data_IF_684567292158
#
_entry.id   IF_684567292158
#
_cell.length_a   1.000
_cell.length_b   1.000
_cell.length_c   1.000
_cell.angle_alpha   90.00
_cell.angle_beta   90.00
_cell.angle_gamma   90.00
#
_symmetry.space_group_name_H-M   'P 1'
#
loop_
_entity.id
_entity.type
_entity.pdbx_description
1 polymer ?
#
# COMPACT_ATOMS: atom_id res chain seq x y z
N UNK A 1 -9.66 -23.32 9.21
CA UNK A 1 -10.90 -22.38 8.39
C UNK A 1 -10.75 -20.63 7.90
N UNK A 2 -10.59 -20.83 6.46
CA UNK A 2 -10.73 -19.36 5.91
C UNK A 2 -11.56 -18.43 6.41
N UNK A 3 -11.11 -17.64 7.29
CA UNK A 3 -12.06 -16.79 8.20
C UNK A 3 -12.44 -15.49 7.14
N UNK A 4 -13.41 -16.12 6.47
CA UNK A 4 -14.45 -14.95 5.68
C UNK A 4 -14.91 -13.78 6.39
N UNK A 5 -14.48 -12.75 5.24
CA UNK A 5 -14.02 -11.34 5.53
C UNK A 5 -16.45 -11.08 5.95
N UNK A 6 -16.42 -10.24 6.59
CA UNK A 6 -17.66 -10.07 7.32
C UNK A 6 -17.87 -8.86 6.88
N UNK A 7 -19.03 -8.58 5.99
CA UNK A 7 -20.04 -7.15 5.38
C UNK A 7 -19.24 -6.24 6.30
N UNK A 8 -19.19 -5.51 7.46
CA UNK A 8 -18.47 -4.92 8.23
C UNK A 8 -16.77 -4.52 7.73
N UNK A 9 -15.94 -5.91 7.82
CA UNK A 9 -14.90 -5.96 7.35
C UNK A 9 -14.90 -5.29 6.24
N UNK A 10 -15.56 -5.59 5.17
CA UNK A 10 -15.46 -5.74 4.03
C UNK A 10 -15.10 -4.36 3.57
N UNK A 11 -16.27 -3.20 4.46
CA UNK A 11 -16.67 -2.01 3.98
C UNK A 11 -15.35 -1.42 4.52
N UNK A 12 -14.72 -1.69 5.92
CA UNK A 12 -13.22 -1.18 6.27
C UNK A 12 -12.20 -1.39 5.59
N UNK A 13 -12.10 -2.29 5.03
CA UNK A 13 -10.80 -3.54 4.21
C UNK A 13 -11.13 -2.09 3.00
N UNK A 14 -12.10 -1.62 2.33
CA UNK A 14 -12.06 -0.64 1.07
C UNK A 14 -11.87 0.62 1.76
N UNK A 15 -12.29 0.97 2.49
CA UNK A 15 -11.68 2.47 3.57
C UNK A 15 -10.30 2.81 3.66
N UNK A 16 -9.81 1.47 3.71
CA UNK A 16 -8.50 1.58 4.33
C UNK A 16 -7.75 1.52 2.94
N UNK A 17 -8.17 0.53 2.35
CA UNK A 17 -7.18 0.33 1.32
C UNK A 17 -7.44 1.87 -0.03
N UNK A 18 -8.54 2.41 0.09
CA UNK A 18 -8.84 3.53 -0.71
C UNK A 18 -8.16 4.81 0.15
N UNK A 19 -7.71 4.93 1.37
CA UNK A 19 -7.25 6.03 2.25
C UNK A 19 -5.46 5.53 1.94
N UNK A 20 -4.97 4.24 1.76
CA UNK A 20 -3.35 4.27 1.39
C UNK A 20 -3.12 4.57 0.41
N UNK A 21 -4.05 4.25 -0.18
CA UNK A 21 -3.82 4.30 -2.13
C UNK A 21 -3.97 6.05 -2.25
N UNK A 22 -4.83 6.96 -1.79
CA UNK A 22 -5.00 8.15 -2.13
C UNK A 22 -3.66 8.86 -0.92
N UNK A 23 -2.84 8.67 0.32
CA UNK A 23 -1.47 8.87 0.85
C UNK A 23 -0.47 8.85 -0.10
N UNK A 24 -0.35 7.50 -0.59
CA UNK A 24 0.75 7.18 -1.74
C UNK A 24 0.79 8.25 -2.94
N UNK A 25 -0.32 8.55 -3.59
CA UNK A 25 -0.59 9.38 -4.58
C UNK A 25 -0.41 10.80 -4.08
N UNK A 26 -0.67 11.28 -2.97
CA UNK A 26 -0.06 12.54 -2.51
C UNK A 26 1.17 12.80 -2.26
N UNK A 27 1.73 11.76 -1.67
CA UNK A 27 3.52 11.96 -2.01
C UNK A 27 4.14 11.94 -3.38
N UNK A 28 3.41 10.81 -4.43
CA UNK A 28 3.90 11.19 -5.56
C UNK A 28 3.88 12.52 -5.86
N UNK A 29 2.49 12.81 -5.93
CA UNK A 29 2.39 14.29 -6.80
C UNK A 29 3.31 15.40 -6.02
N UNK A 30 3.57 15.50 -4.67
CA UNK A 30 3.93 16.16 -3.43
C UNK A 30 5.81 15.71 -4.13
N UNK A 31 6.38 14.60 -4.65
CA UNK A 31 7.14 14.48 -5.15
C UNK A 31 7.83 15.35 -6.10
N UNK A 32 6.59 14.71 -7.61
CA UNK A 32 6.37 15.22 -8.99
C UNK A 32 6.83 16.87 -8.62
N UNK A 33 5.77 17.72 -7.79
CA UNK A 33 5.76 19.01 -7.73
C UNK A 33 6.94 20.21 -7.34
N UNK A 34 7.98 18.83 -6.27
CA UNK A 34 8.95 19.25 -5.68
C UNK A 34 10.45 19.06 -6.76
N UNK A 35 10.58 18.52 -7.60
CA UNK A 35 11.19 18.48 -8.68
C UNK A 35 12.08 19.22 -9.78
N UNK A 36 12.90 19.69 -9.48
CA UNK A 36 13.54 20.12 -10.34
C UNK A 36 13.67 19.40 -11.64
N UNK A 37 13.67 20.48 -13.11
CA UNK A 37 14.06 19.83 -13.89
C UNK A 37 14.63 21.40 -14.40
N UNK A 38 16.21 21.27 -14.35
CA UNK A 38 17.04 21.90 -15.27
C UNK A 38 17.31 21.58 -16.21
N UNK A 39 17.75 20.47 -16.68
CA UNK A 39 18.08 19.63 -17.71
C UNK A 39 17.24 18.33 -18.38
N UNK A 40 17.94 18.30 -20.13
CA UNK A 40 17.12 17.50 -20.70
C UNK A 40 16.99 15.72 -19.97
N UNK A 41 18.19 15.46 -19.24
CA UNK A 41 18.06 14.35 -18.78
C UNK A 41 17.48 14.05 -17.40
N UNK A 42 17.51 15.35 -16.68
CA UNK A 42 16.26 15.22 -15.58
C UNK A 42 14.37 14.84 -15.86
N UNK A 43 14.40 15.36 -16.90
CA UNK A 43 13.02 14.95 -18.06
C UNK A 43 12.41 13.41 -17.71
N UNK A 44 14.06 12.32 -18.28
CA UNK A 44 14.11 11.16 -18.48
C UNK A 44 14.16 10.55 -17.00
N UNK A 45 14.85 10.85 -15.89
CA UNK A 45 14.53 10.35 -15.06
C UNK A 45 13.72 11.06 -14.03
N UNK A 46 12.73 11.79 -14.11
CA UNK A 46 11.98 11.65 -13.99
C UNK A 46 10.22 10.65 -14.28
N UNK A 47 10.21 10.88 -15.67
CA UNK A 47 10.12 9.18 -17.15
C UNK A 47 10.44 8.68 -16.08
N UNK A 48 11.35 8.06 -15.31
CA UNK A 48 11.90 6.54 -15.31
C UNK A 48 11.33 6.57 -14.45
N UNK A 49 11.17 7.51 -12.86
CA UNK A 49 10.84 7.57 -11.66
C UNK A 49 9.35 6.81 -11.40
N UNK A 50 8.58 7.54 -12.71
CA UNK A 50 7.37 7.00 -12.56
C UNK A 50 6.69 6.01 -13.25
N UNK A 51 7.78 5.47 -13.92
CA UNK A 51 7.54 4.37 -14.88
C UNK A 51 7.67 2.98 -14.10
N UNK A 52 8.98 3.27 -12.86
CA UNK A 52 9.19 2.41 -11.79
C UNK A 52 7.63 2.09 -10.82
N UNK A 53 7.46 3.57 -10.26
CA UNK A 53 6.23 3.76 -9.56
C UNK A 53 4.73 3.04 -9.69
N UNK A 54 4.63 3.22 -11.22
CA UNK A 54 3.47 2.47 -11.91
C UNK A 54 2.92 0.75 -11.92
N UNK A 55 4.98 0.87 -11.81
CA UNK A 55 4.98 -1.33 -11.72
C UNK A 55 5.17 -1.50 -10.58
N UNK A 56 4.92 -0.70 -9.27
CA UNK A 56 5.12 -0.56 -8.03
C UNK A 56 3.56 -0.72 -7.92
N UNK A 57 2.80 0.49 -7.85
CA UNK A 57 1.57 0.82 -7.67
C UNK A 57 0.48 -0.21 -8.20
N UNK A 58 1.17 -1.25 -9.45
CA UNK A 58 0.12 -1.90 -10.30
C UNK A 58 0.10 -3.29 -9.57
N UNK A 59 1.27 -3.38 -8.59
CA UNK A 59 1.59 -4.82 -8.47
C UNK A 59 0.85 -4.91 -6.83
N UNK A 60 1.30 -3.78 -5.88
CA UNK A 60 0.94 -3.55 -4.77
C UNK A 60 -0.36 -3.64 -4.44
N UNK A 61 -1.13 -2.86 -5.22
CA UNK A 61 -2.57 -2.63 -5.41
C UNK A 61 -3.49 -4.14 -5.72
N UNK A 62 -3.49 -4.76 -5.35
CA UNK A 62 -4.35 -5.86 -5.51
C UNK A 62 -5.50 -6.25 -4.50
N UNK A 63 -6.90 -5.98 -4.94
CA UNK A 63 -8.19 -5.77 -3.92
C UNK A 63 -8.71 -6.84 -3.96
N UNK A 64 -8.42 -7.90 -4.34
CA UNK A 64 -8.91 -9.66 -4.35
C UNK A 64 -8.44 -9.47 -2.59
N UNK A 65 -9.36 -10.46 -2.32
CA UNK A 65 -9.64 -10.55 -0.78
C UNK A 65 -8.70 -11.64 -0.25
N UNK A 66 -8.25 -12.23 -1.25
CA UNK A 66 -7.12 -13.41 -0.73
C UNK A 66 -5.63 -12.83 -0.99
N UNK A 67 -5.23 -11.20 -1.72
CA UNK A 67 -4.21 -11.07 -1.32
C UNK A 67 -4.57 -9.69 -0.82
N UNK A 68 -5.37 -9.75 0.11
CA UNK A 68 -5.77 -7.89 0.63
C UNK A 68 -5.03 -8.09 2.44
N UNK A 69 -5.13 -9.29 2.86
CA UNK A 69 -3.69 -9.64 3.94
C UNK A 69 -2.38 -8.99 3.31
N UNK A 70 -1.83 -9.33 2.61
CA UNK A 70 -0.20 -9.49 2.23
C UNK A 70 -0.39 -7.66 1.34
N UNK A 71 -0.87 -7.13 1.05
CA UNK A 71 -0.91 -5.86 0.56
C UNK A 71 -1.03 -4.96 1.92
N UNK A 72 -2.23 -4.90 3.11
CA UNK A 72 -2.11 -4.63 3.88
C UNK A 72 -0.67 -4.10 4.83
N UNK A 73 0.18 -5.76 4.67
CA UNK A 73 1.65 -5.75 5.26
C UNK A 73 2.45 -4.90 4.39
N UNK A 74 2.63 -5.05 3.47
CA UNK A 74 3.14 -4.18 2.29
C UNK A 74 2.78 -2.48 2.89
N UNK A 75 1.32 -2.11 3.03
CA UNK A 75 0.95 -0.71 3.31
C UNK A 75 1.87 -0.27 4.73
N UNK A 76 1.25 -1.35 5.65
CA UNK A 76 2.14 -1.00 6.83
C UNK A 76 3.69 -1.38 6.47
N UNK A 77 4.23 -1.87 6.47
CA UNK A 77 5.88 -1.64 5.93
C UNK A 77 6.38 -0.18 5.26
N UNK A 78 5.30 0.05 4.34
CA UNK A 78 5.69 1.24 3.39
C UNK A 78 5.23 2.67 4.42
N UNK A 79 4.77 2.28 5.23
CA UNK A 79 4.37 3.43 6.13
C UNK A 79 3.11 3.98 6.03
N UNK A 80 2.34 3.64 4.66
CA UNK A 80 0.96 4.34 4.17
C UNK A 80 0.31 3.98 5.31
N UNK A 81 0.00 2.42 5.99
CA UNK A 81 -0.93 2.74 6.73
C UNK A 81 0.12 2.25 8.47
N UNK A 82 -0.80 2.38 9.41
CA UNK A 82 -0.76 1.59 10.74
C UNK A 82 -1.22 0.57 11.11
N UNK A 83 -0.39 -0.29 12.22
CA UNK A 83 -0.73 -1.18 12.31
C UNK A 83 -2.13 -1.14 13.29
N UNK A 84 -2.67 -0.07 13.86
CA UNK A 84 -3.54 0.58 15.01
C UNK A 84 -4.76 1.00 13.94
N UNK A 85 -4.55 1.23 12.51
CA UNK A 85 -5.77 1.85 11.60
C UNK A 85 -6.75 1.07 11.06
N UNK A 86 -5.17 -0.84 10.95
CA UNK A 86 -6.07 -1.96 10.63
C UNK A 86 -7.56 -2.63 12.07
N UNK A 87 -7.31 -1.67 13.15
CA UNK A 87 -8.48 -2.29 14.30
C UNK A 87 -9.63 -2.61 13.70
N UNK A 88 -10.80 -2.29 13.05
CA UNK A 88 -11.39 -1.88 12.74
C UNK A 88 -11.72 -3.39 11.75
N UNK A 89 -11.06 -3.84 10.83
CA UNK A 89 -10.41 -4.81 10.05
C UNK A 89 -10.81 -6.37 10.63
N UNK A 90 -10.50 -6.50 12.44
CA UNK A 90 -10.41 -7.54 13.28
C UNK A 90 -8.89 -7.91 13.96
N UNK A 91 -9.11 -8.32 15.07
CA UNK A 91 -7.74 -8.05 16.02
C UNK A 91 -7.41 -9.52 15.45
N UNK A 92 -7.62 -10.60 14.85
CA UNK A 92 -7.06 -11.61 14.13
C UNK A 92 -6.36 -11.20 13.36
N UNK A 93 -7.08 -10.66 12.08
CA UNK A 93 -6.44 -10.33 10.91
C UNK A 93 -4.94 -9.25 11.20
N UNK A 94 -5.41 -8.45 12.07
CA UNK A 94 -3.93 -6.92 12.47
C UNK A 94 -2.81 -7.91 13.10
N UNK A 95 -3.07 -9.32 13.83
CA UNK A 95 -2.49 -9.80 14.55
C UNK A 95 -1.51 -10.49 13.46
N UNK A 96 -2.23 -11.17 12.61
CA UNK A 96 -1.51 -11.77 11.26
C UNK A 96 -0.90 -10.47 10.12
N UNK A 97 -1.15 -9.88 10.33
CA UNK A 97 -0.66 -8.66 9.18
C UNK A 97 0.58 -8.39 9.87
N UNK A 98 0.55 -8.06 11.23
CA UNK A 98 1.90 -7.95 12.09
C UNK A 98 2.76 -8.71 11.92
N UNK A 99 2.40 -10.08 12.31
CA UNK A 99 3.38 -11.19 11.89
C UNK A 99 3.79 -11.14 10.87
N UNK A 100 3.28 -10.84 9.55
CA UNK A 100 3.87 -10.65 8.09
C UNK A 100 4.76 -9.44 7.79
N UNK A 101 4.16 -8.31 8.68
CA UNK A 101 4.89 -7.09 8.49
C UNK A 101 6.76 -7.39 8.81
N UNK A 102 6.48 -8.00 10.61
CA UNK A 102 8.02 -8.67 11.43
C UNK A 102 8.80 -9.91 10.55
N UNK A 103 8.23 -10.24 9.36
CA UNK A 103 9.06 -11.48 8.40
C UNK A 103 9.79 -11.15 7.61
N UNK A 104 11.16 -11.82 8.47
CA UNK A 104 12.73 -11.22 7.20
C UNK A 104 12.26 -11.83 5.64
N UNK A 105 11.36 -13.09 5.33
CA UNK A 105 11.19 -13.11 3.83
C UNK A 105 10.30 -12.46 3.29
N UNK A 106 9.12 -11.45 3.32
CA UNK A 106 8.38 -10.63 3.01
C UNK A 106 9.37 -9.90 2.07
N UNK A 107 9.09 -10.18 1.09
CA UNK A 107 9.83 -9.55 -0.62
C UNK A 107 9.37 -10.37 -1.60
N UNK A 108 8.12 -9.80 -2.49
CA UNK A 108 7.67 -10.51 -4.08
C UNK A 108 7.67 -8.78 -4.28
#
# INVERSE_FOLDING_TARGET
>A
MEEKWTKSQKVHARELFDLALGREYAELIDKINTTKIETPDDVWDLHDMLGKKRKELNGKYDYRYSQLMFVFAQLVRGGYLSLKELEPIGKEKQASIEKMVNFKGFET
#
